data_IF_437736795478
#
_entry.id   IF_437736795478
#
_cell.length_a   1.000
_cell.length_b   1.000
_cell.length_c   1.000
_cell.angle_alpha   90.00
_cell.angle_beta   90.00
_cell.angle_gamma   90.00
#
_symmetry.space_group_name_H-M   'P 1'
#
loop_
_entity.id
_entity.type
_entity.pdbx_description
1 polymer ?
#
# COMPACT_ATOMS: atom_id res chain seq x y z
N UNK A 1 -31.26 -71.67 -40.86
CA UNK A 1 -30.99 -72.88 -40.10
C UNK A 1 -31.49 -72.73 -38.46
N UNK A 2 -31.94 -73.28 -38.06
CA UNK A 2 -32.03 -73.16 -36.87
C UNK A 2 -31.88 -72.19 -35.26
N UNK A 3 -32.97 -71.35 -35.15
CA UNK A 3 -33.69 -71.37 -33.14
C UNK A 3 -32.36 -71.26 -32.09
N UNK A 4 -32.50 -70.59 -31.37
CA UNK A 4 -34.01 -69.89 -30.44
C UNK A 4 -33.00 -68.81 -29.49
N UNK A 5 -33.86 -67.68 -29.26
CA UNK A 5 -35.08 -67.40 -28.74
C UNK A 5 -35.25 -67.16 -27.30
N UNK A 6 -35.71 -66.14 -26.77
CA UNK A 6 -36.24 -65.80 -25.16
C UNK A 6 -35.81 -64.60 -24.52
N UNK A 7 -35.85 -63.40 -24.52
CA UNK A 7 -36.96 -62.86 -24.31
C UNK A 7 -37.68 -63.00 -23.22
N UNK A 8 -38.06 -61.87 -22.27
CA UNK A 8 -38.09 -60.41 -21.75
C UNK A 8 -39.00 -60.73 -20.47
N UNK A 9 -38.72 -58.93 -20.20
CA UNK A 9 -39.64 -57.88 -19.02
C UNK A 9 -40.02 -59.00 -18.11
N UNK A 10 -40.28 -58.17 -17.06
CA UNK A 10 -41.49 -57.24 -16.28
C UNK A 10 -41.38 -57.43 -14.51
N UNK A 11 -41.86 -56.33 -14.07
CA UNK A 11 -41.98 -55.99 -12.60
C UNK A 11 -42.13 -56.23 -11.52
N UNK A 12 -41.67 -55.74 -10.37
CA UNK A 12 -41.93 -54.28 -10.42
C UNK A 12 -42.03 -54.76 -8.27
N UNK A 13 -41.86 -53.79 -7.58
CA UNK A 13 -41.88 -53.19 -6.28
C UNK A 13 -41.41 -54.21 -5.13
N UNK A 14 -40.98 -53.62 -4.01
CA UNK A 14 -41.19 -53.50 -3.09
C UNK A 14 -40.30 -54.76 -1.98
N UNK A 15 -39.28 -53.87 -1.07
CA UNK A 15 -39.04 -54.27 0.34
C UNK A 15 -38.90 -55.14 1.22
N UNK A 16 -37.61 -55.34 1.45
CA UNK A 16 -37.37 -56.01 2.91
C UNK A 16 -36.35 -56.24 3.44
N UNK A 17 -35.57 -55.60 3.90
CA UNK A 17 -34.47 -55.68 4.90
C UNK A 17 -32.96 -56.94 4.91
N UNK A 18 -32.13 -56.05 4.75
CA UNK A 18 -31.00 -56.86 5.98
C UNK A 18 -30.07 -57.96 5.59
N UNK A 19 -28.82 -57.42 5.07
CA UNK A 19 -27.42 -57.76 6.15
C UNK A 19 -26.27 -56.58 5.55
N UNK A 20 -25.61 -56.06 6.60
CA UNK A 20 -24.32 -56.11 6.76
C UNK A 20 -23.22 -55.52 5.33
N UNK A 21 -22.98 -53.98 5.83
CA UNK A 21 -21.67 -53.44 5.94
C UNK A 21 -21.46 -52.23 6.63
N UNK A 22 -20.58 -52.88 7.96
CA UNK A 22 -20.22 -51.96 8.86
C UNK A 22 -19.25 -51.56 8.77
N UNK A 23 -18.91 -50.36 9.25
CA UNK A 23 -17.70 -49.62 10.17
C UNK A 23 -16.73 -48.73 8.83
N UNK A 24 -17.40 -47.45 9.77
CA UNK A 24 -16.07 -46.35 9.35
C UNK A 24 -16.68 -45.24 8.54
N UNK A 25 -16.61 -43.75 8.57
CA UNK A 25 -17.37 -43.02 9.57
C UNK A 25 -15.81 -42.07 9.60
N UNK A 26 -16.59 -40.79 8.59
CA UNK A 26 -16.08 -39.44 8.66
C UNK A 26 -17.28 -38.59 8.75
N UNK A 27 -18.12 -37.76 9.92
CA UNK A 27 -18.98 -36.87 9.88
C UNK A 27 -18.33 -35.92 8.64
N UNK A 28 -19.15 -35.34 7.92
CA UNK A 28 -18.83 -34.01 7.23
C UNK A 28 -19.56 -32.73 7.87
N UNK A 29 -18.71 -32.76 9.15
CA UNK A 29 -19.53 -31.29 9.31
C UNK A 29 -18.32 -30.33 8.55
N UNK A 30 -18.65 -29.78 7.90
CA UNK A 30 -18.73 -28.73 7.19
C UNK A 30 -18.49 -27.58 8.51
N UNK A 31 -17.73 -27.16 8.97
CA UNK A 31 -17.20 -26.46 10.05
C UNK A 31 -17.39 -24.93 9.34
N UNK A 32 -18.66 -24.51 9.62
CA UNK A 32 -18.78 -22.62 9.29
C UNK A 32 -17.79 -21.93 9.84
N UNK A 33 -16.97 -21.83 9.16
CA UNK A 33 -15.79 -20.61 9.42
C UNK A 33 -16.60 -19.72 9.57
N UNK A 34 -16.66 -18.88 10.94
CA UNK A 34 -16.51 -17.28 10.82
C UNK A 34 -15.79 -16.62 10.27
N UNK A 35 -15.86 -16.97 8.90
CA UNK A 35 -14.87 -15.62 8.50
C UNK A 35 -15.25 -14.09 9.24
N UNK A 36 -14.70 -13.91 10.18
CA UNK A 36 -14.67 -12.48 9.81
C UNK A 36 -13.65 -11.71 9.03
N UNK A 37 -14.63 -11.09 7.94
CA UNK A 37 -14.01 -10.82 7.22
C UNK A 37 -13.51 -9.47 7.35
N UNK A 38 -12.11 -8.94 7.43
CA UNK A 38 -11.97 -7.59 7.38
C UNK A 38 -12.31 -6.85 6.92
N UNK A 39 -12.53 -6.06 7.02
CA UNK A 39 -13.13 -4.88 6.34
C UNK A 39 -12.07 -4.68 5.27
N UNK A 40 -12.81 -4.25 4.10
CA UNK A 40 -11.73 -3.54 2.90
C UNK A 40 -10.92 -2.68 3.30
N UNK A 41 -9.87 -2.18 3.38
CA UNK A 41 -9.15 -1.15 3.70
C UNK A 41 -9.56 0.27 2.52
N UNK A 42 -9.83 1.31 2.94
CA UNK A 42 -9.68 2.56 2.20
C UNK A 42 -8.60 2.90 1.79
N UNK A 43 -8.15 3.54 0.89
CA UNK A 43 -7.36 3.71 -0.71
C UNK A 43 -7.36 5.25 -1.01
N UNK A 44 -6.39 5.75 -0.66
CA UNK A 44 -5.83 7.20 -1.48
C UNK A 44 -4.52 7.16 -1.66
N UNK A 45 -4.40 8.01 -2.43
CA UNK A 45 -2.98 8.55 -2.10
C UNK A 45 -2.73 9.74 -1.26
N UNK A 46 -1.67 10.10 -0.51
CA UNK A 46 -1.43 10.35 0.93
C UNK A 46 -0.03 11.55 0.55
N UNK A 47 0.38 11.30 -0.65
CA UNK A 47 1.56 12.40 -0.79
C UNK A 47 1.75 12.15 -2.61
N UNK A 48 2.38 13.05 -3.27
CA UNK A 48 2.54 13.72 -4.27
C UNK A 48 3.82 14.56 -4.22
N UNK A 49 4.66 14.68 -5.37
CA UNK A 49 5.68 15.48 -5.24
C UNK A 49 5.41 15.85 -6.71
N UNK A 50 5.63 16.78 -7.54
CA UNK A 50 5.50 17.25 -9.23
C UNK A 50 6.98 17.89 -9.07
N UNK A 51 7.54 17.59 -10.12
CA UNK A 51 8.93 17.85 -10.25
C UNK A 51 8.61 18.91 -12.09
N UNK A 52 9.19 19.99 -12.03
CA UNK A 52 9.22 20.14 -13.66
C UNK A 52 10.70 21.56 -13.24
N UNK A 53 10.43 22.05 -14.86
CA UNK A 53 11.34 23.07 -15.02
C UNK A 53 10.59 24.38 -15.11
N UNK A 54 11.07 25.49 -14.29
CA UNK A 54 10.16 27.02 -14.67
C UNK A 54 11.53 28.10 -15.55
N UNK A 55 11.47 28.17 -16.56
CA UNK A 55 11.96 29.01 -17.22
C UNK A 55 12.33 30.24 -16.52
N UNK A 56 12.96 31.21 -16.95
CA UNK A 56 13.61 32.66 -16.18
C UNK A 56 12.38 33.77 -16.02
N UNK A 57 11.72 33.50 -17.17
CA UNK A 57 10.19 34.44 -17.14
C UNK A 57 9.59 33.86 -16.51
N UNK A 58 9.16 32.65 -16.68
CA UNK A 58 8.13 32.26 -15.81
C UNK A 58 8.51 32.38 -14.21
N UNK A 59 9.68 31.74 -13.65
CA UNK A 59 10.32 31.92 -12.40
C UNK A 59 10.51 33.82 -11.77
N UNK A 60 9.98 34.42 -12.37
CA UNK A 60 9.88 35.64 -12.35
C UNK A 60 8.78 36.19 -11.82
N UNK A 61 7.64 35.78 -13.17
CA UNK A 61 6.61 36.22 -12.96
C UNK A 61 5.69 35.05 -11.67
N UNK A 62 6.22 33.88 -11.63
CA UNK A 62 5.58 33.35 -10.09
C UNK A 62 6.06 33.72 -8.80
N UNK A 63 7.44 34.34 -9.00
CA UNK A 63 8.22 34.98 -7.64
C UNK A 63 7.14 36.60 -7.49
N UNK A 64 7.36 37.03 -8.40
CA UNK A 64 6.23 38.54 -8.28
C UNK A 64 4.98 37.90 -7.94
N UNK A 65 4.25 37.13 -8.48
CA UNK A 65 2.65 37.02 -7.95
C UNK A 65 2.88 36.26 -6.73
N UNK A 66 3.33 35.15 -6.22
CA UNK A 66 3.53 35.26 -4.99
C UNK A 66 3.89 35.77 -4.13
N UNK A 67 4.58 37.13 -4.46
CA UNK A 67 4.99 38.25 -3.72
C UNK A 67 3.74 39.28 -3.28
N UNK A 68 2.92 39.00 -3.77
CA UNK A 68 1.55 39.94 -3.91
C UNK A 68 0.67 39.23 -3.25
N UNK A 69 0.64 38.28 -2.91
CA UNK A 69 -0.66 37.02 -2.59
C UNK A 69 -0.37 36.77 -1.07
N UNK A 70 -1.23 37.51 -0.25
CA UNK A 70 -1.05 37.69 1.12
C UNK A 70 -1.12 35.66 1.97
N UNK A 71 -1.50 35.21 1.30
CA UNK A 71 -1.96 33.74 1.80
C UNK A 71 -0.54 33.03 1.10
N UNK A 72 0.07 32.61 0.75
CA UNK A 72 1.28 32.51 -0.07
C UNK A 72 2.86 33.30 1.12
N UNK A 73 3.30 32.24 2.01
CA UNK A 73 4.11 32.11 2.56
C UNK A 73 6.05 32.54 2.17
N UNK A 74 6.63 33.14 1.15
CA UNK A 74 7.58 33.46 0.73
C UNK A 74 8.72 33.72 1.08
N UNK A 75 9.94 32.97 1.02
CA UNK A 75 11.35 33.18 2.12
C UNK A 75 12.40 32.42 0.97
N UNK A 76 13.49 32.33 1.77
CA UNK A 76 15.00 32.49 0.66
C UNK A 76 14.90 33.37 -0.83
N UNK A 77 14.59 33.87 -0.90
CA UNK A 77 14.05 34.60 -2.50
C UNK A 77 15.45 35.08 -3.09
N UNK A 78 15.90 34.87 -4.27
CA UNK A 78 16.88 35.21 -5.12
C UNK A 78 16.63 34.61 -6.43
N UNK A 79 17.09 35.42 -7.16
CA UNK A 79 17.00 35.80 -8.52
C UNK A 79 17.38 34.14 -9.44
N UNK A 80 17.62 33.39 -8.32
CA UNK A 80 17.63 31.69 -8.89
C UNK A 80 17.36 31.13 -7.80
N UNK A 81 16.52 31.05 -7.24
CA UNK A 81 15.81 30.26 -6.22
C UNK A 81 15.20 30.98 -5.07
N UNK A 82 13.57 30.33 -4.68
CA UNK A 82 12.79 31.05 -3.85
C UNK A 82 11.92 29.71 -3.42
N UNK A 83 11.46 29.94 -1.91
CA UNK A 83 10.74 28.39 -1.48
C UNK A 83 9.47 29.55 -0.80
N UNK A 84 8.16 28.31 -1.65
CA UNK A 84 7.04 28.95 -0.79
C UNK A 84 6.04 28.30 0.25
N UNK A 85 5.25 28.35 1.13
CA UNK A 85 3.98 27.43 1.23
C UNK A 85 2.74 28.30 0.69
N UNK A 86 1.79 27.82 0.38
CA UNK A 86 0.80 27.83 0.29
C UNK A 86 -0.37 27.15 0.52
N UNK A 87 -1.62 27.55 0.50
CA UNK A 87 -3.15 27.17 1.14
C UNK A 87 -2.92 26.66 2.64
N UNK A 88 -2.66 27.45 2.93
CA UNK A 88 -2.47 27.56 4.63
C UNK A 88 -1.65 26.39 5.09
N UNK A 89 -0.90 26.69 4.58
CA UNK A 89 0.59 25.73 4.55
C UNK A 89 0.82 24.17 3.82
N UNK A 90 -0.46 24.10 3.57
CA UNK A 90 -0.95 22.14 2.86
C UNK A 90 0.25 22.32 1.66
N UNK A 91 0.62 23.17 0.85
CA UNK A 91 1.44 23.00 -0.43
C UNK A 91 2.74 23.80 -0.21
N UNK A 92 3.78 22.69 -0.41
CA UNK A 92 5.37 23.24 -0.41
C UNK A 92 5.88 23.11 -1.66
N UNK A 93 6.68 24.72 -2.09
CA UNK A 93 7.20 25.02 -3.33
C UNK A 93 8.79 25.01 -3.03
N UNK A 94 9.28 24.91 -4.04
CA UNK A 94 10.94 25.15 -3.92
C UNK A 94 11.46 25.31 -5.44
N UNK A 95 11.85 26.22 -6.02
CA UNK A 95 12.81 26.52 -6.77
C UNK A 95 14.06 26.70 -6.58
N UNK A 96 14.87 25.95 -7.42
CA UNK A 96 16.43 26.20 -7.31
C UNK A 96 17.08 25.81 -8.45
N UNK A 97 17.30 27.23 -9.16
CA UNK A 97 17.76 26.72 -10.60
C UNK A 97 19.67 26.26 -10.33
N UNK A 98 20.44 27.14 -9.39
CA UNK A 98 21.91 26.38 -9.10
C UNK A 98 21.80 25.37 -9.02
N UNK A 99 21.06 24.65 -7.99
CA UNK A 99 21.06 23.44 -7.42
C UNK A 99 20.94 22.64 -8.58
N UNK A 100 19.77 22.93 -9.69
CA UNK A 100 19.27 22.24 -10.49
C UNK A 100 20.41 21.62 -11.82
N UNK A 101 20.51 23.33 -11.54
CA UNK A 101 22.15 22.60 -13.07
C UNK A 101 23.18 22.29 -12.58
N UNK A 102 23.74 22.17 -11.25
CA UNK A 102 24.78 21.78 -10.46
C UNK A 102 24.68 20.03 -10.43
N UNK A 103 23.33 19.47 -10.26
CA UNK A 103 22.93 18.27 -10.15
C UNK A 103 22.28 17.39 -11.84
N UNK A 104 22.30 18.40 -12.81
CA UNK A 104 21.55 18.14 -13.72
C UNK A 104 19.97 17.63 -13.63
N UNK A 105 19.05 18.59 -13.30
CA UNK A 105 18.27 17.72 -12.70
C UNK A 105 17.26 19.21 -12.75
N UNK A 106 15.73 18.79 -13.00
CA UNK A 106 14.32 19.41 -13.22
C UNK A 106 14.70 20.56 -11.92
N UNK A 107 14.34 21.77 -11.88
CA UNK A 107 14.92 22.98 -11.38
C UNK A 107 13.67 23.32 -9.76
N UNK A 108 12.53 23.13 -10.26
CA UNK A 108 11.22 23.39 -9.26
C UNK A 108 10.28 22.32 -8.96
N UNK A 109 9.90 22.12 -7.57
CA UNK A 109 9.40 21.01 -6.85
C UNK A 109 8.25 21.46 -6.10
N UNK A 110 7.14 20.86 -6.60
CA UNK A 110 6.02 21.39 -5.78
C UNK A 110 5.29 20.06 -4.70
N UNK A 111 4.97 19.73 -3.70
CA UNK A 111 4.60 18.74 -2.57
C UNK A 111 3.55 19.28 -2.16
N UNK A 112 2.57 18.35 -2.01
CA UNK A 112 1.06 18.25 -1.18
C UNK A 112 0.93 16.81 -0.88
N UNK A 113 -0.15 16.89 -0.06
CA UNK A 113 -0.80 16.11 0.50
C UNK A 113 -2.83 15.88 -0.37
N UNK A 114 -3.28 15.22 -1.19
CA UNK A 114 -3.97 15.35 -1.87
C UNK A 114 -5.36 15.27 -1.09
N UNK A 115 -5.91 14.21 -0.30
CA UNK A 115 -6.49 14.35 0.70
C UNK A 115 -6.98 15.91 1.37
N UNK A 116 -5.61 16.64 1.65
CA UNK A 116 -5.88 17.85 2.18
C UNK A 116 -6.35 18.98 1.18
N UNK A 117 -6.67 19.07 0.07
CA UNK A 117 -6.97 19.80 -1.09
C UNK A 117 -8.24 19.83 -0.98
N UNK A 118 -9.25 20.94 -1.21
CA UNK A 118 -10.31 20.77 -1.61
C UNK A 118 -10.75 20.91 -3.12
N UNK A 119 -11.16 20.58 -4.07
CA UNK A 119 -11.58 20.53 -5.44
C UNK A 119 -10.85 22.00 -6.58
N UNK A 120 -11.48 22.87 -5.42
CA UNK A 120 -11.05 24.49 -5.57
C UNK A 120 -9.40 25.06 -5.49
N UNK A 121 -9.24 24.13 -4.45
CA UNK A 121 -7.80 24.56 -4.13
C UNK A 121 -6.96 23.43 -4.83
N UNK A 122 -7.36 22.41 -5.23
CA UNK A 122 -6.41 21.60 -6.66
C UNK A 122 -6.69 22.37 -7.86
N UNK A 123 -7.56 22.95 -8.21
CA UNK A 123 -7.90 23.58 -9.24
C UNK A 123 -6.52 24.80 -9.28
N UNK A 124 -6.84 25.91 -8.30
CA UNK A 124 -5.92 26.54 -7.89
C UNK A 124 -4.50 26.60 -8.35
N UNK A 125 -4.00 25.43 -7.86
CA UNK A 125 -2.91 24.87 -7.72
C UNK A 125 -2.43 24.45 -8.82
N UNK A 126 -3.45 24.12 -9.58
CA UNK A 126 -3.06 23.41 -11.02
C UNK A 126 -2.84 24.77 -12.15
N UNK A 127 -3.74 25.42 -11.67
CA UNK A 127 -3.76 26.65 -12.86
C UNK A 127 -2.44 28.36 -12.51
N UNK A 128 -2.66 28.03 -10.99
CA UNK A 128 -1.41 29.36 -10.86
C UNK A 128 -0.21 28.95 -10.82
N UNK A 129 0.04 27.16 -10.11
CA UNK A 129 1.68 27.10 -10.18
C UNK A 129 2.00 26.26 -11.35
N UNK A 130 1.08 24.73 -11.05
CA UNK A 130 1.73 23.92 -11.55
C UNK A 130 1.56 24.30 -13.58
N UNK A 131 0.72 25.05 -13.49
CA UNK A 131 1.00 24.72 -15.35
C UNK A 131 1.82 25.98 -15.66
N UNK A 132 2.38 26.89 -15.18
CA UNK A 132 3.63 27.54 -15.30
C UNK A 132 5.40 26.69 -15.52
N UNK A 133 5.20 25.29 -15.00
CA UNK A 133 5.89 24.22 -15.62
C UNK A 133 6.40 23.93 -16.48
N UNK A 134 7.31 23.21 -17.20
CA UNK A 134 7.73 22.62 -18.55
C UNK A 134 8.22 20.97 -17.92
N UNK A 135 8.11 20.08 -18.97
CA UNK A 135 8.51 18.71 -18.23
C UNK A 135 8.35 18.51 -16.78
N UNK A 136 7.10 18.76 -16.55
CA UNK A 136 6.57 18.36 -15.14
C UNK A 136 6.36 16.88 -15.35
N UNK A 137 6.25 16.27 -14.04
CA UNK A 137 5.86 14.86 -13.85
C UNK A 137 6.16 14.87 -12.50
N UNK A 138 5.55 13.59 -11.82
CA UNK A 138 5.39 12.95 -10.43
C UNK A 138 6.98 12.10 -10.12
N UNK A 139 7.43 12.81 -8.80
CA UNK A 139 8.90 11.76 -8.69
C UNK A 139 8.32 11.45 -7.19
N UNK A 140 6.89 11.22 -6.81
CA UNK A 140 7.16 10.54 -5.35
C UNK A 140 4.97 10.83 -5.55
N UNK A 141 5.25 9.28 -4.98
CA UNK A 141 3.77 8.90 -4.97
C UNK A 141 3.25 8.09 -4.23
N UNK A 142 2.54 8.57 -2.82
CA UNK A 142 2.21 7.83 -1.14
C UNK A 142 0.97 7.08 -1.43
N UNK A 143 1.08 5.96 -1.77
CA UNK A 143 -0.06 4.75 -1.87
C UNK A 143 -1.01 4.54 0.28
N UNK A 144 -2.05 5.17 0.30
CA UNK A 144 -2.21 4.63 2.28
C UNK A 144 -3.45 3.90 1.73
N UNK A 145 -3.00 2.65 2.72
CA UNK A 145 -4.26 1.59 2.95
C UNK A 145 -4.42 2.09 4.15
N UNK A 146 -5.72 2.69 4.64
CA UNK A 146 -6.49 2.22 6.19
C UNK A 146 -7.15 0.87 6.32
N UNK A 147 -6.68 0.46 7.57
CA UNK A 147 -7.40 -0.67 8.28
C UNK A 147 -7.90 -0.36 9.05
N UNK A 148 -9.23 -0.48 9.48
CA UNK A 148 -10.21 -0.96 10.40
C UNK A 148 -9.53 -2.05 11.68
N UNK A 149 -8.53 -2.55 11.59
CA UNK A 149 -8.18 -3.63 12.46
C UNK A 149 -6.28 -3.51 12.96
N UNK A 150 -6.23 -4.26 14.15
CA UNK A 150 -5.13 -3.89 14.70
C UNK A 150 -3.80 -4.78 14.10
N UNK A 151 -3.16 -4.23 12.93
CA UNK A 151 -1.99 -4.40 12.49
C UNK A 151 -0.88 -5.12 13.05
N UNK A 152 -0.82 -4.84 14.61
CA UNK A 152 -0.06 -5.22 15.71
C UNK A 152 0.40 -6.73 15.67
N UNK A 153 -0.79 -7.41 15.53
CA UNK A 153 -0.89 -8.86 15.68
C UNK A 153 -0.49 -9.78 14.38
N UNK A 154 -0.51 -8.44 13.23
CA UNK A 154 -0.14 -9.41 11.64
C UNK A 154 1.66 -9.41 12.08
N UNK A 155 2.30 -10.67 10.76
CA UNK A 155 3.53 -10.90 11.01
C UNK A 155 3.58 -10.05 9.20
N UNK A 156 4.47 -8.90 9.07
CA UNK A 156 5.04 -8.60 8.12
C UNK A 156 5.83 -8.89 7.77
N UNK A 157 6.34 -9.02 6.09
CA UNK A 157 7.44 -9.42 5.37
C UNK A 157 7.63 -9.34 3.69
N UNK A 158 8.82 -9.38 3.81
CA UNK A 158 8.63 -9.41 2.20
C UNK A 158 10.05 -10.19 0.88
N UNK A 159 9.05 -10.65 0.19
CA UNK A 159 10.02 -11.41 -0.72
C UNK A 159 11.63 -11.40 -0.85
N UNK A 160 11.97 -9.90 -1.10
CA UNK A 160 13.12 -9.67 -1.68
C UNK A 160 13.45 -9.36 0.44
N UNK A 161 15.10 -9.02 0.40
CA UNK A 161 15.68 -8.95 1.62
C UNK A 161 15.80 -7.39 1.73
N UNK A 162 15.05 -6.20 2.82
CA UNK A 162 15.11 -5.77 2.58
C UNK A 162 15.87 -4.99 4.39
N UNK A 163 16.25 -3.71 4.56
CA UNK A 163 16.27 -3.25 5.89
C UNK A 163 14.95 -3.31 6.27
N UNK A 164 14.76 -3.38 7.58
CA UNK A 164 13.73 -3.62 8.95
C UNK A 164 13.74 -2.71 9.77
N UNK A 165 12.80 -1.66 10.46
CA UNK A 165 12.93 -0.99 11.53
C UNK A 165 12.00 -1.13 12.03
N UNK A 166 11.88 -1.83 13.15
CA UNK A 166 10.48 -1.61 14.38
C UNK A 166 10.53 -0.62 15.36
N UNK A 167 9.67 0.04 15.66
CA UNK A 167 9.23 0.81 17.11
C UNK A 167 8.24 0.35 17.72
N UNK A 168 8.39 -0.24 19.12
CA UNK A 168 7.70 -0.09 20.27
C UNK A 168 7.15 0.37 20.97
N UNK A 169 5.87 0.25 21.16
CA UNK A 169 5.18 0.88 22.73
C UNK A 169 5.87 1.16 23.67
N UNK A 170 5.71 1.72 24.52
CA UNK A 170 5.76 1.82 26.14
C UNK A 170 5.34 -0.03 26.73
N UNK A 171 4.35 0.06 25.69
CA UNK A 171 3.76 -1.01 26.30
C UNK A 171 4.40 -3.00 25.81
N UNK A 172 5.47 -2.42 24.83
CA UNK A 172 5.83 -3.48 24.17
C UNK A 172 5.44 -3.96 23.12
N UNK A 173 4.22 -3.42 22.91
CA UNK A 173 3.63 -3.80 21.34
C UNK A 173 3.89 -2.85 20.13
N UNK A 174 4.58 -3.30 18.93
CA UNK A 174 4.74 -2.70 17.58
C UNK A 174 3.91 -1.99 17.44
N UNK A 175 4.49 -0.43 17.29
CA UNK A 175 3.32 0.33 17.19
C UNK A 175 3.89 1.05 15.73
N UNK A 176 4.89 0.69 14.74
CA UNK A 176 5.50 1.10 13.86
C UNK A 176 6.65 0.46 13.25
N UNK A 177 6.19 -0.40 11.80
CA UNK A 177 7.17 -1.05 10.98
C UNK A 177 7.91 -0.63 9.99
N UNK A 178 8.39 -0.42 9.54
CA UNK A 178 9.58 -0.24 8.34
C UNK A 178 10.19 -0.98 7.20
N UNK A 179 9.93 -1.00 6.14
CA UNK A 179 10.50 -2.13 5.24
C UNK A 179 11.40 -1.12 4.10
N UNK A 180 12.47 -1.64 3.85
CA UNK A 180 13.55 -0.46 3.03
C UNK A 180 14.53 0.72 3.69
N UNK A 181 14.27 2.20 2.90
CA UNK A 181 14.97 2.98 3.28
C UNK A 181 14.30 4.48 3.04
N UNK A 182 13.96 5.24 3.65
CA UNK A 182 13.66 6.62 3.06
C UNK A 182 13.89 6.59 1.58
N UNK A 183 14.92 6.74 1.52
CA UNK A 183 15.67 7.24 0.22
C UNK A 183 15.60 6.16 -1.00
N UNK A 184 15.20 4.88 -0.59
CA UNK A 184 14.89 4.39 -1.50
C UNK A 184 13.74 4.84 -2.98
N UNK A 185 13.89 3.84 -4.12
CA UNK A 185 12.64 4.08 -5.00
C UNK A 185 11.11 4.05 -4.38
N UNK A 186 11.31 2.31 -3.47
CA UNK A 186 10.15 2.38 -2.71
C UNK A 186 10.56 2.12 -0.81
N UNK A 187 9.25 2.62 0.22
CA UNK A 187 9.67 2.63 1.03
C UNK A 187 8.17 2.30 1.99
N UNK A 188 7.88 1.40 2.91
CA UNK A 188 6.71 0.89 3.06
C UNK A 188 6.79 0.85 4.90
N UNK A 189 5.85 1.06 4.94
CA UNK A 189 5.41 1.87 6.94
C UNK A 189 4.31 1.50 6.93
N UNK A 190 4.32 0.41 8.02
CA UNK A 190 2.83 -0.11 8.74
C UNK A 190 3.05 0.35 10.04
N UNK A 191 2.04 1.35 10.47
CA UNK A 191 2.10 1.63 11.81
C UNK A 191 0.67 2.52 12.25
N UNK A 192 0.83 2.26 13.48
CA UNK A 192 -0.98 2.31 14.32
C UNK A 192 -1.22 3.83 13.90
N UNK A 193 -2.62 4.32 12.96
CA UNK A 193 -2.70 5.86 12.64
C UNK A 193 -3.28 6.55 13.62
N UNK A 194 -4.12 5.43 14.28
CA UNK A 194 -5.12 6.09 15.82
C UNK A 194 -4.04 6.47 16.89
N UNK A 195 -2.78 5.96 16.91
CA UNK A 195 -1.92 6.45 17.85
C UNK A 195 -0.98 7.85 17.17
N UNK A 196 -1.19 7.59 16.08
CA UNK A 196 -0.22 8.69 15.61
C UNK A 196 -1.26 10.26 15.28
N UNK A 197 -2.54 9.90 15.21
CA UNK A 197 -3.82 10.89 15.39
C UNK A 197 -3.60 11.41 16.33
N UNK A 198 -3.54 10.78 17.35
CA UNK A 198 -3.99 10.83 18.58
C UNK A 198 -2.74 12.16 19.40
N UNK A 199 -1.37 11.66 18.92
CA UNK A 199 -0.40 12.22 19.39
C UNK A 199 0.22 13.87 18.72
N UNK A 200 -1.08 13.80 17.00
CA UNK A 200 -0.95 14.99 16.72
C UNK A 200 -1.93 15.74 16.42
N UNK A 201 -2.48 15.22 18.19
CA UNK A 201 -3.92 16.60 18.28
C UNK A 201 -5.00 16.50 17.13
N UNK A 202 -5.02 15.35 16.64
CA UNK A 202 -6.15 15.35 15.60
C UNK A 202 -7.68 15.06 16.12
N UNK A 203 -8.47 14.92 14.98
CA UNK A 203 -9.85 14.00 15.41
C UNK A 203 -9.92 13.00 15.99
N UNK A 204 -10.80 12.78 17.02
CA UNK A 204 -10.85 11.59 17.20
C UNK A 204 -11.53 10.55 16.57
N UNK A 205 -11.29 9.34 16.38
CA UNK A 205 -11.45 8.27 15.83
C UNK A 205 -12.30 7.30 16.19
N UNK A 206 -13.67 7.21 15.61
CA UNK A 206 -14.53 6.42 16.05
C UNK A 206 -14.21 4.86 16.14
N UNK A 207 -13.51 4.72 15.23
CA UNK A 207 -13.22 2.92 15.14
C UNK A 207 -12.31 2.67 16.59
N UNK A 208 -12.12 1.77 16.66
CA UNK A 208 -11.39 0.78 18.02
C UNK A 208 -10.09 0.76 17.65
N UNK A 209 -9.04 0.30 16.41
CA UNK A 209 -8.48 0.05 15.50
C UNK A 209 -8.00 0.89 14.31
N UNK A 210 -7.66 1.61 13.96
CA UNK A 210 -6.52 2.56 12.50
C UNK A 210 -5.31 1.89 12.63
N UNK A 211 -4.83 1.47 11.20
CA UNK A 211 -3.38 1.10 11.09
C UNK A 211 -3.85 1.54 9.72
N UNK A 212 -2.40 1.96 9.41
CA UNK A 212 -2.05 2.18 8.33
C UNK A 212 -0.88 1.69 7.01
N UNK A 213 -1.03 1.11 5.95
CA UNK A 213 0.04 0.64 5.35
C UNK A 213 0.30 1.70 4.43
N UNK A 214 1.11 2.06 4.48
CA UNK A 214 2.06 3.31 3.54
C UNK A 214 3.04 2.92 2.64
N UNK A 215 3.05 3.19 1.58
CA UNK A 215 4.03 2.71 0.50
C UNK A 215 4.00 4.15 -0.53
N UNK A 216 5.76 4.67 -0.40
CA UNK A 216 6.25 5.73 -0.67
C UNK A 216 6.79 4.98 -2.13
N UNK A 217 6.23 5.80 -2.95
CA UNK A 217 7.20 5.39 -4.18
C UNK A 217 7.89 6.48 -4.93
N UNK A 218 8.90 6.55 -5.55
CA UNK A 218 9.72 7.42 -5.74
C UNK A 218 10.68 7.77 -7.01
N UNK A 219 11.19 8.43 -7.74
CA UNK A 219 11.89 8.11 -9.20
C UNK A 219 10.89 7.70 -9.91
N UNK A 220 11.48 6.52 -10.80
CA UNK A 220 10.69 5.60 -11.63
C UNK A 220 9.53 4.70 -11.25
N UNK A 221 9.96 4.56 -9.83
CA UNK A 221 8.84 3.24 -9.30
C UNK A 221 7.31 4.14 -9.00
N UNK A 222 7.13 5.74 -9.20
CA UNK A 222 5.99 6.14 -9.40
C UNK A 222 5.01 5.69 -10.47
N UNK A 223 5.69 5.64 -11.93
CA UNK A 223 4.99 4.75 -13.07
C UNK A 223 4.37 3.56 -12.83
N UNK A 224 4.88 2.72 -11.48
CA UNK A 224 4.20 0.89 -10.96
C UNK A 224 3.47 1.39 -9.82
N UNK A 225 2.92 2.32 -9.98
CA UNK A 225 2.19 2.65 -8.33
C UNK A 225 1.18 1.34 -8.03
N UNK A 226 0.68 0.77 -9.49
CA UNK A 226 -0.15 -0.24 -9.99
C UNK A 226 -0.12 -1.15 -9.46
N UNK A 227 1.47 -1.37 -9.10
CA UNK A 227 2.05 -3.11 -9.25
C UNK A 227 3.42 -2.89 -8.11
N UNK A 228 2.85 -2.24 -7.20
CA UNK A 228 4.32 -1.79 -6.68
C UNK A 228 4.66 -2.54 -5.09
N UNK A 229 3.63 -3.44 -4.86
CA UNK A 229 3.89 -4.57 -3.85
C UNK A 229 3.45 -5.46 -3.68
N UNK A 230 3.74 -6.40 -4.69
CA UNK A 230 3.59 -7.72 -5.14
C UNK A 230 4.07 -8.94 -4.42
N UNK A 231 5.69 -8.59 -3.33
CA UNK A 231 6.72 -8.82 -2.76
C UNK A 231 6.30 -8.53 -1.15
N UNK A 232 5.54 -7.58 -0.69
CA UNK A 232 4.58 -7.93 0.41
C UNK A 232 3.76 -8.75 0.53
N UNK A 233 3.98 -9.33 2.15
CA UNK A 233 3.18 -10.21 2.70
C UNK A 233 2.84 -9.39 4.17
N UNK A 234 1.20 -9.29 4.32
CA UNK A 234 0.75 -8.96 5.89
C UNK A 234 -0.05 -10.37 6.48
N UNK A 235 0.65 -11.15 7.03
CA UNK A 235 0.30 -12.12 7.35
C UNK A 235 -0.30 -12.46 8.56
N UNK A 236 -1.04 -13.21 8.62
CA UNK A 236 -1.11 -14.02 10.23
C UNK A 236 -1.23 -15.53 10.51
N UNK A 237 0.19 -16.31 10.51
CA UNK A 237 0.67 -17.40 10.22
C UNK A 237 0.34 -18.02 12.14
N UNK A 238 -0.59 -19.71 11.46
CA UNK A 238 -0.74 -20.18 12.33
C UNK A 238 0.65 -21.04 12.63
N UNK A 239 1.13 -20.84 13.68
CA UNK A 239 3.04 -22.04 13.47
C UNK A 239 2.25 -23.18 14.19
N UNK A 240 1.43 -23.50 14.95
CA UNK A 240 0.95 -24.90 15.19
C UNK A 240 0.49 -25.44 14.13
N UNK A 241 0.23 -25.43 12.70
CA UNK A 241 0.11 -25.99 11.64
C UNK A 241 0.58 -27.06 11.05
N UNK A 242 1.67 -26.48 10.57
CA UNK A 242 2.84 -27.62 11.19
C UNK A 242 2.98 -28.94 11.46
N UNK A 243 2.95 -29.93 10.68
CA UNK A 243 3.32 -31.56 11.40
C UNK A 243 4.50 -31.26 12.64
N UNK A 244 5.78 -31.09 12.19
CA UNK A 244 6.68 -31.36 12.64
C UNK A 244 6.74 -30.66 13.90
N UNK A 245 6.87 -30.82 15.12
CA UNK A 245 7.22 -30.07 15.93
C UNK A 245 7.96 -29.29 16.49
N UNK A 246 9.62 -29.89 15.24
CA UNK A 246 10.73 -28.86 14.95
C UNK A 246 10.78 -27.76 13.97
N UNK A 247 9.44 -27.86 13.27
CA UNK A 247 9.19 -26.97 12.19
C UNK A 247 8.34 -25.79 13.05
N UNK A 248 7.11 -26.11 14.06
CA UNK A 248 6.49 -25.21 14.61
C UNK A 248 7.72 -24.44 15.67
N UNK A 249 8.34 -24.91 15.83
CA UNK A 249 9.56 -24.45 16.93
C UNK A 249 10.58 -22.94 15.83
N UNK A 250 10.92 -23.45 14.90
CA UNK A 250 11.54 -22.51 14.07
C UNK A 250 10.64 -21.56 13.51
N UNK A 251 9.15 -21.92 12.97
CA UNK A 251 8.26 -20.70 13.00
C UNK A 251 8.03 -19.57 13.74
N UNK A 252 7.66 -20.27 15.30
CA UNK A 252 7.36 -19.53 16.29
C UNK A 252 9.01 -18.76 16.77
N UNK A 253 9.91 -19.35 16.77
CA UNK A 253 11.21 -18.40 16.67
C UNK A 253 11.57 -17.42 15.66
N UNK A 254 11.54 -17.79 14.32
CA UNK A 254 11.69 -16.52 13.39
C UNK A 254 10.64 -15.71 13.18
N UNK A 255 9.49 -16.16 13.68
CA UNK A 255 8.02 -14.56 14.35
C UNK A 255 8.17 -13.94 15.26
N UNK A 256 9.03 -14.38 15.97
CA UNK A 256 9.05 -13.57 17.33
C UNK A 256 10.41 -12.97 17.22
N UNK A 257 11.47 -13.01 16.68
CA UNK A 257 12.65 -12.98 17.21
C UNK A 257 13.62 -12.92 15.82
N UNK A 258 13.36 -11.40 15.47
CA UNK A 258 13.37 -11.15 13.94
C UNK A 258 15.12 -11.26 13.68
N UNK A 259 16.02 -11.13 14.13
CA UNK A 259 17.51 -11.43 14.13
C UNK A 259 17.66 -12.47 13.88
N UNK A 260 16.94 -13.64 14.22
CA UNK A 260 17.18 -15.16 13.79
C UNK A 260 17.37 -15.48 12.70
N UNK A 261 16.37 -14.65 11.76
CA UNK A 261 16.30 -14.71 10.07
C UNK A 261 18.17 -14.75 9.94
N UNK A 262 18.58 -13.43 10.20
CA UNK A 262 20.39 -13.27 9.91
C UNK A 262 21.13 -14.38 9.70
N UNK A 263 20.50 -15.85 10.85
CA UNK A 263 21.62 -16.74 11.10
C UNK A 263 21.35 -18.09 10.10
N UNK A 264 19.82 -17.65 9.27
CA UNK A 264 20.14 -19.18 8.13
C UNK A 264 20.51 -18.87 6.63
N UNK A 265 20.95 -19.88 6.36
CA UNK A 265 21.30 -19.72 5.49
C UNK A 265 20.23 -19.39 4.08
N UNK A 266 20.83 -19.30 3.01
CA UNK A 266 19.66 -18.36 1.58
C UNK A 266 18.40 -19.72 1.77
N UNK A 267 18.84 -20.77 1.24
CA UNK A 267 17.59 -21.84 1.07
C UNK A 267 16.97 -21.91 2.36
N UNK A 268 17.31 -22.48 3.62
CA UNK A 268 16.70 -22.20 4.62
C UNK A 268 15.59 -21.16 4.82
N UNK A 269 16.01 -19.90 4.59
CA UNK A 269 15.01 -18.62 4.50
C UNK A 269 14.21 -18.68 3.50
N UNK A 270 14.19 -18.85 2.35
CA UNK A 270 13.27 -19.42 1.26
C UNK A 270 12.70 -20.83 1.62
N UNK A 271 12.74 -21.39 2.12
CA UNK A 271 11.48 -22.84 2.83
C UNK A 271 10.99 -22.45 4.16
N UNK A 272 11.28 -21.20 4.83
CA UNK A 272 10.73 -21.03 5.88
C UNK A 272 9.50 -19.50 5.62
N UNK A 273 9.92 -19.01 4.69
CA UNK A 273 9.16 -17.92 4.08
C UNK A 273 7.81 -17.96 3.17
N UNK A 274 8.10 -19.61 2.31
CA UNK A 274 7.19 -20.26 2.12
C UNK A 274 6.27 -20.93 3.10
N UNK A 275 6.98 -21.40 4.03
CA UNK A 275 5.62 -22.12 4.87
C UNK A 275 5.23 -21.19 5.66
N UNK A 276 5.65 -20.09 5.79
CA UNK A 276 5.47 -19.08 6.77
C UNK A 276 3.76 -18.46 6.15
N UNK A 277 3.74 -18.67 4.57
CA UNK A 277 3.02 -18.69 3.71
C UNK A 277 1.62 -19.27 3.64
N UNK A 278 2.40 -20.32 3.50
CA UNK A 278 1.40 -21.47 3.71
C UNK A 278 0.23 -22.03 4.82
N UNK A 279 1.28 -21.11 5.99
CA UNK A 279 0.31 -21.69 7.44
C UNK A 279 -0.77 -20.39 7.53
N UNK A 280 -0.69 -19.15 6.80
CA UNK A 280 -1.22 -18.35 7.38
C UNK A 280 -2.47 -17.96 6.59
N UNK A 281 -3.32 -18.38 7.16
CA UNK A 281 -5.36 -18.32 6.86
C UNK A 281 -5.40 -16.90 6.26
N UNK A 282 -4.69 -16.16 6.40
CA UNK A 282 -4.92 -14.17 6.28
C UNK A 282 -3.88 -13.70 5.51
N UNK A 283 -3.68 -13.21 4.41
CA UNK A 283 -2.98 -12.70 4.08
C UNK A 283 -3.22 -10.90 3.40
N UNK A 284 -3.06 -10.16 3.93
CA UNK A 284 -4.15 -8.40 3.48
C UNK A 284 -3.33 -7.92 2.50
N UNK A 285 -2.48 -8.65 2.04
CA UNK A 285 -1.96 -8.08 0.84
C UNK A 285 -2.82 -8.33 -0.43
N UNK A 286 -3.51 -9.86 -0.65
CA UNK A 286 -4.34 -9.69 -1.35
C UNK A 286 -6.13 -8.81 -1.39
N UNK A 287 -6.09 -8.72 0.34
CA UNK A 287 -7.24 -7.72 0.20
C UNK A 287 -6.94 -6.22 -0.23
N UNK A 288 -5.79 -5.65 0.00
CA UNK A 288 -4.75 -4.74 -0.69
C UNK A 288 -4.82 -4.29 -2.45
N UNK A 289 -4.55 -5.77 -2.79
CA UNK A 289 -4.82 -6.13 -4.44
C UNK A 289 -6.13 -5.63 -4.80
N UNK A 290 -7.02 -6.29 -3.98
CA UNK A 290 -8.53 -6.10 -4.50
C UNK A 290 -9.05 -4.82 -4.55
N UNK A 291 -8.62 -3.75 -3.51
CA UNK A 291 -8.82 -2.48 -2.90
C UNK A 291 -8.26 -1.90 -4.16
N UNK A 292 -7.13 -2.07 -4.37
CA UNK A 292 -6.30 -1.08 -5.41
C UNK A 292 -6.77 -1.16 -6.51
N UNK A 293 -7.17 -2.48 -7.26
CA UNK A 293 -8.05 -2.67 -8.64
C UNK A 293 -9.59 -2.00 -8.51
N UNK A 294 -10.45 -2.18 -7.61
CA UNK A 294 -11.32 -1.14 -7.45
C UNK A 294 -11.25 -0.07 -7.70
N UNK A 295 -10.44 0.72 -6.87
CA UNK A 295 -9.91 2.16 -7.12
C UNK A 295 -9.07 2.33 -8.54
N UNK A 296 -8.74 1.87 -8.94
CA UNK A 296 -7.62 2.14 -10.34
C UNK A 296 -7.78 3.21 -10.93
N UNK A 297 -9.09 3.28 -11.87
CA UNK A 297 -9.63 3.62 -12.86
C UNK A 297 -9.55 5.30 -11.88
N UNK A 298 -10.07 5.32 -11.02
CA UNK A 298 -10.41 6.67 -9.95
C UNK A 298 -8.79 7.61 -9.70
N UNK A 299 -8.20 6.28 -8.96
CA UNK A 299 -6.87 7.17 -8.68
C UNK A 299 -6.36 7.78 -10.12
N UNK A 300 -5.98 6.84 -11.32
CA UNK A 300 -5.68 7.00 -12.31
C UNK A 300 -6.04 8.46 -13.01
N UNK A 301 -7.19 9.01 -12.74
CA UNK A 301 -8.18 10.08 -13.03
C UNK A 301 -7.46 10.92 -11.93
N UNK A 302 -7.22 10.98 -11.10
CA UNK A 302 -6.41 11.82 -9.94
C UNK A 302 -4.88 12.53 -10.86
N UNK A 303 -4.34 11.27 -10.87
CA UNK A 303 -2.99 11.11 -11.47
C UNK A 303 -3.05 12.13 -12.78
N UNK A 304 -4.05 12.26 -13.68
CA UNK A 304 -4.33 12.84 -15.01
C UNK A 304 -5.08 14.44 -15.05
N UNK A 305 -5.49 14.47 -13.59
CA UNK A 305 -5.99 15.80 -13.22
C UNK A 305 -4.86 16.23 -13.56
N UNK A 306 -3.79 16.39 -13.16
CA UNK A 306 -2.10 17.31 -12.58
C UNK A 306 -1.42 17.01 -13.86
N UNK A 307 -1.43 15.79 -14.87
CA UNK A 307 -0.72 16.18 -16.26
C UNK A 307 -1.27 17.44 -17.44
N UNK A 308 -0.43 18.00 -18.01
CA UNK A 308 -0.88 18.89 -19.12
C UNK A 308 -1.88 17.86 -20.22
N UNK A 309 -2.85 17.79 -20.15
CA UNK A 309 -4.40 17.50 -22.09
C UNK A 309 -3.34 17.95 -22.59
N UNK A 310 -2.75 17.63 -23.52
CA UNK A 310 -2.04 18.24 -24.25
C UNK A 310 -3.24 18.27 -25.21
N UNK A 311 -4.21 19.82 -25.31
CA UNK A 311 -4.80 20.30 -26.37
C UNK A 311 -4.06 20.77 -27.47
N UNK A 312 -4.39 19.60 -28.50
CA UNK A 312 -3.96 19.73 -29.79
C UNK A 312 -5.35 20.94 -30.50
N UNK A 313 -4.28 22.33 -30.29
CA UNK A 313 -4.99 23.42 -30.62
C UNK A 313 -4.92 22.95 -32.40
N UNK A 314 -6.27 23.00 -32.95
CA UNK A 314 -6.75 22.79 -34.52
C UNK A 314 -6.05 24.45 -35.19
#
# INVERSE_FOLDING_TARGET
MYKNNHANHSNHLENHDLDNFSKTGYSNSRLSGNFFTTPQPELSFDAMTIVGNLNKTNAKKLSDFMSTEPQIRLWDILQTKFKAKALQEKVYIEYDKVKADSWDRRNMRVEFNPNKLTHEEMLWLKQNIIDYMEDDGFTRLDLAFDFEDDLSDYYAMTDKAVKKTIFYGRNGKPETKYFGVRDSDRFIRIYNKKQERKDNADVEVMSEHLWRVEIELKRDMVDYWNDCFDDLHILKPDWTTPEKVKEQAMVYLLLNEEGTWGKLERHAKYKYKQLIKEISPIDLTELMKSTLKENEKQLQKQIDFWQREFRFWK
#
